data_IF_024311134061
#
_entry.id   IF_024311134061
#
_cell.length_a   1.000
_cell.length_b   1.000
_cell.length_c   1.000
_cell.angle_alpha   90.00
_cell.angle_beta   90.00
_cell.angle_gamma   90.00
#
_symmetry.space_group_name_H-M   'P 1'
#
loop_
_entity.id
_entity.type
_entity.pdbx_description
1 polymer ?
#
# COMPACT_ATOMS: atom_id res chain seq x y z
N UNK A 1 -8.14 -4.88 -7.36
CA UNK A 1 -8.11 -3.84 -6.59
C UNK A 1 -9.75 -3.37 -6.79
N UNK A 2 -10.11 -3.10 -5.77
CA UNK A 2 -11.62 -2.41 -5.97
C UNK A 2 -11.41 -1.21 -6.82
N UNK A 3 -12.72 -0.79 -7.37
CA UNK A 3 -12.24 0.50 -8.09
C UNK A 3 -12.29 1.65 -7.25
N UNK A 4 -13.31 1.51 -6.28
CA UNK A 4 -13.77 2.86 -5.11
C UNK A 4 -12.42 2.88 -4.37
N UNK A 5 -11.15 1.74 -4.46
CA UNK A 5 -10.16 1.78 -3.74
C UNK A 5 -8.79 2.84 -4.41
N UNK A 6 -8.74 2.86 -5.62
CA UNK A 6 -7.88 3.64 -6.11
C UNK A 6 -7.76 5.14 -5.41
N UNK A 7 -9.06 5.94 -5.44
CA UNK A 7 -9.40 7.01 -4.86
C UNK A 7 -8.60 7.37 -3.43
N UNK A 8 -8.21 6.59 -2.87
CA UNK A 8 -7.87 6.48 -1.35
C UNK A 8 -6.47 5.84 -1.66
N UNK A 9 -5.80 5.29 -2.06
CA UNK A 9 -4.36 5.30 -2.36
C UNK A 9 -4.15 6.20 -3.45
N UNK A 10 -4.78 7.28 -3.77
CA UNK A 10 -3.74 8.14 -4.73
C UNK A 10 -2.46 8.89 -3.43
N UNK A 11 -1.13 9.14 -4.16
CA UNK A 11 -0.39 9.89 -3.02
C UNK A 11 -1.18 11.28 -3.44
N UNK A 12 -0.59 11.98 -2.17
CA UNK A 12 -1.65 13.12 -1.74
C UNK A 12 -0.56 14.46 -2.83
N UNK A 13 -0.98 14.95 -4.00
CA UNK A 13 -0.41 15.98 -4.86
C UNK A 13 0.75 16.87 -4.16
N UNK A 14 0.72 17.56 -2.79
CA UNK A 14 1.37 17.99 -2.15
C UNK A 14 1.14 17.25 -0.75
N UNK A 15 2.71 16.92 0.14
CA UNK A 15 2.93 16.82 1.63
C UNK A 15 2.38 17.70 2.36
N UNK A 16 1.64 16.91 3.42
CA UNK A 16 0.81 17.57 4.36
C UNK A 16 -0.70 18.43 4.33
N UNK A 17 -0.91 18.35 2.60
CA UNK A 17 -2.53 18.88 2.66
C UNK A 17 -3.35 17.93 2.91
N UNK A 18 -3.64 16.90 3.53
CA UNK A 18 -4.63 15.80 3.65
C UNK A 18 -4.93 16.46 5.50
N UNK A 19 -6.45 16.69 5.44
CA UNK A 19 -6.94 16.71 6.70
C UNK A 19 -7.04 15.65 7.38
N UNK A 20 -6.85 15.67 9.04
CA UNK A 20 -6.89 14.38 9.61
C UNK A 20 -7.79 13.38 9.68
N UNK A 21 -9.09 14.39 9.37
CA UNK A 21 -10.06 13.77 8.66
C UNK A 21 -10.38 12.38 7.51
N UNK A 22 -9.99 13.09 6.66
CA UNK A 22 -9.20 12.44 5.45
C UNK A 22 -8.12 11.24 5.56
N UNK A 23 -7.31 11.26 6.29
CA UNK A 23 -6.74 10.30 6.74
C UNK A 23 -7.26 9.10 7.42
N UNK A 24 -7.95 9.52 8.38
CA UNK A 24 -9.03 8.32 9.07
C UNK A 24 -9.80 7.79 8.48
N UNK A 25 -10.82 8.22 7.43
CA UNK A 25 -11.59 7.84 6.46
C UNK A 25 -10.45 7.13 5.13
N UNK A 26 -9.62 7.72 4.50
CA UNK A 26 -8.30 6.74 3.34
C UNK A 26 -8.17 5.22 4.09
N UNK A 27 -7.80 5.54 5.43
CA UNK A 27 -7.45 4.19 6.58
C UNK A 27 -8.35 3.35 6.32
N UNK A 28 -9.37 3.68 6.64
CA UNK A 28 -10.07 2.92 7.32
C UNK A 28 -11.11 2.06 5.79
N UNK A 29 -11.57 2.79 5.34
CA UNK A 29 -11.87 2.37 3.94
C UNK A 29 -10.97 1.31 2.84
N UNK A 30 -9.43 1.76 3.38
CA UNK A 30 -8.32 0.73 2.55
C UNK A 30 -8.36 -0.55 3.68
N UNK A 31 -8.71 -0.32 4.82
CA UNK A 31 -8.58 -1.74 5.95
C UNK A 31 -9.65 -2.38 5.62
N UNK A 32 -10.81 -1.83 5.18
CA UNK A 32 -12.07 -2.29 4.83
C UNK A 32 -12.03 -3.20 3.12
N UNK A 33 -11.35 -2.16 2.11
CA UNK A 33 -10.66 -3.03 1.22
C UNK A 33 -9.72 -4.44 1.35
N UNK A 34 -8.88 -3.86 2.00
CA UNK A 34 -7.75 -5.28 2.63
C UNK A 34 -9.29 -6.84 2.92
N UNK A 35 -9.65 -6.27 3.97
CA UNK A 35 -10.50 -7.39 4.82
C UNK A 35 -11.27 -8.16 3.74
N UNK A 36 -12.27 -7.18 3.15
CA UNK A 36 -13.03 -8.10 1.83
C UNK A 36 -12.29 -9.01 0.42
N UNK A 37 -11.27 -8.28 0.33
CA UNK A 37 -10.43 -9.21 -0.43
C UNK A 37 -10.17 -10.45 -0.10
N UNK A 38 -9.65 -10.13 1.40
CA UNK A 38 -8.75 -11.00 2.10
C UNK A 38 -10.13 -12.34 1.92
N UNK A 39 -11.43 -12.04 2.45
CA UNK A 39 -12.48 -12.91 2.96
C UNK A 39 -12.98 -13.46 1.14
N UNK A 40 -13.00 -13.21 0.08
CA UNK A 40 -13.35 -13.21 -0.83
C UNK A 40 -12.22 -14.23 -1.09
N UNK A 41 -10.63 -13.93 -1.20
CA UNK A 41 -9.72 -15.12 -1.60
C UNK A 41 -9.86 -16.64 -1.16
N UNK A 42 -10.08 -16.26 0.74
CA UNK A 42 -9.92 -17.69 1.56
C UNK A 42 -11.25 -18.00 0.92
N UNK A 43 -12.53 -17.57 0.92
CA UNK A 43 -13.45 -18.22 0.17
C UNK A 43 -13.04 -18.90 -1.21
N UNK A 44 -12.57 -18.24 -2.23
CA UNK A 44 -12.46 -18.88 -3.50
C UNK A 44 -11.36 -20.02 -3.08
N UNK A 45 -9.87 -20.49 -2.42
CA UNK A 45 -9.15 -21.21 -2.30
C UNK A 45 -9.69 -22.61 -1.26
N UNK A 46 -11.08 -21.87 -0.43
CA UNK A 46 -12.33 -23.07 0.01
C UNK A 46 -13.09 -23.95 -0.94
N UNK A 47 -13.63 -23.21 -2.09
CA UNK A 47 -13.62 -23.70 -3.18
C UNK A 47 -13.37 -24.43 -4.04
N UNK A 48 -12.04 -24.09 -4.39
CA UNK A 48 -11.11 -24.73 -5.58
C UNK A 48 -10.05 -25.85 -4.97
N UNK A 49 -10.26 -25.79 -3.57
CA UNK A 49 -9.40 -26.81 -2.35
C UNK A 49 -10.73 -28.03 -2.42
N UNK A 50 -11.72 -28.10 -2.20
CA UNK A 50 -13.18 -28.73 -2.19
C UNK A 50 -13.25 -29.59 -3.79
N UNK A 51 -12.65 -28.89 -4.57
CA UNK A 51 -12.74 -29.51 -5.97
C UNK A 51 -11.74 -30.49 -6.32
N UNK A 52 -10.50 -29.97 -6.10
CA UNK A 52 -9.42 -30.83 -5.85
C UNK A 52 -8.89 -31.94 -5.41
N UNK A 53 -9.78 -32.00 -4.31
CA UNK A 53 -10.10 -33.30 -3.61
C UNK A 53 -10.61 -34.27 -4.50
N UNK A 54 -11.84 -33.77 -4.33
CA UNK A 54 -12.48 -34.40 -5.22
C UNK A 54 -12.73 -35.00 -6.78
N UNK A 55 -11.44 -34.04 -7.51
CA UNK A 55 -10.58 -34.19 -8.78
C UNK A 55 -9.91 -35.73 -8.34
N UNK A 56 -9.39 -35.72 -7.55
CA UNK A 56 -7.97 -36.78 -6.63
C UNK A 56 -8.54 -37.66 -6.72
N UNK A 57 -9.58 -38.24 -6.16
CA UNK A 57 -10.61 -38.85 -5.65
C UNK A 57 -11.27 -39.82 -6.63
N UNK A 58 -11.45 -39.25 -7.97
CA UNK A 58 -12.28 -39.67 -9.00
C UNK A 58 -11.53 -40.06 -9.53
N UNK A 59 -11.80 -41.97 -10.59
CA UNK A 59 -10.72 -42.18 -11.73
C UNK A 59 -11.10 -41.72 -13.47
N UNK A 60 -12.26 -40.92 -13.33
CA UNK A 60 -13.04 -40.87 -14.63
C UNK A 60 -13.36 -39.54 -14.86
N UNK A 61 -12.78 -38.90 -15.78
CA UNK A 61 -12.49 -37.81 -16.99
C UNK A 61 -13.47 -36.77 -16.35
N UNK A 62 -13.26 -35.80 -15.57
CA UNK A 62 -13.99 -34.50 -14.48
C UNK A 62 -14.46 -33.80 -15.56
N UNK A 63 -15.85 -33.38 -15.84
CA UNK A 63 -16.46 -32.37 -16.80
C UNK A 63 -16.78 -31.89 -15.72
N UNK A 64 -16.77 -31.53 -14.43
CA UNK A 64 -17.01 -30.02 -14.11
C UNK A 64 -16.71 -28.65 -14.31
N UNK A 65 -15.85 -28.67 -15.41
CA UNK A 65 -15.68 -27.69 -15.69
C UNK A 65 -16.56 -27.30 -17.18
N UNK A 66 -17.37 -28.05 -17.21
CA UNK A 66 -18.39 -28.11 -18.46
C UNK A 66 -19.74 -27.34 -17.44
N UNK A 67 -19.69 -27.75 -16.41
CA UNK A 67 -20.80 -27.47 -15.60
C UNK A 67 -20.78 -25.92 -14.34
N UNK A 68 -19.63 -25.66 -14.51
CA UNK A 68 -18.98 -24.52 -14.15
C UNK A 68 -19.78 -23.21 -14.43
N UNK A 69 -20.73 -22.53 -13.62
CA UNK A 69 -21.43 -21.67 -13.64
C UNK A 69 -20.49 -20.25 -13.93
N UNK A 70 -20.27 -19.37 -14.37
CA UNK A 70 -20.07 -18.00 -15.01
C UNK A 70 -18.82 -17.88 -13.60
N UNK A 71 -17.98 -17.39 -13.63
CA UNK A 71 -17.23 -16.67 -12.74
C UNK A 71 -17.14 -15.88 -11.25
N UNK A 72 -17.50 -15.83 -10.30
CA UNK A 72 -18.21 -15.41 -9.54
C UNK A 72 -17.65 -13.62 -9.43
N UNK A 73 -18.51 -13.28 -9.59
CA UNK A 73 -18.26 -11.71 -9.79
C UNK A 73 -17.67 -11.13 -8.95
N UNK A 74 -16.71 -10.42 -8.75
CA UNK A 74 -16.08 -9.80 -7.11
C UNK A 74 -17.17 -9.17 -6.90
N UNK A 75 -16.80 -9.12 -5.58
CA UNK A 75 -17.65 -8.53 -4.67
C UNK A 75 -17.43 -6.97 -4.46
N UNK A 76 -18.66 -6.09 -5.30
CA UNK A 76 -18.89 -5.00 -5.11
C UNK A 76 -19.58 -3.73 -3.99
N UNK A 77 -18.87 -2.87 -3.47
CA UNK A 77 -19.85 -2.05 -2.53
C UNK A 77 -20.78 -1.25 -3.50
N UNK A 78 -22.09 -1.01 -3.01
CA UNK A 78 -23.17 0.37 -3.92
C UNK A 78 -22.39 1.09 -3.34
N UNK A 79 -22.85 2.17 -4.40
CA UNK A 79 -22.53 3.41 -4.05
C UNK A 79 -23.17 4.04 -3.31
N UNK A 80 -24.38 4.09 -2.63
CA UNK A 80 -25.00 4.31 -1.41
C UNK A 80 -23.89 3.78 -0.26
N UNK A 81 -23.91 2.67 -0.21
CA UNK A 81 -23.08 2.04 1.02
C UNK A 81 -22.24 2.78 1.27
N UNK A 82 -21.03 3.04 0.48
CA UNK A 82 -19.73 3.74 0.11
C UNK A 82 -19.96 5.23 0.88
N UNK A 83 -20.76 5.59 0.26
CA UNK A 83 -21.10 7.36 0.77
C UNK A 83 -21.40 7.17 2.21
N UNK A 84 -21.97 6.11 2.89
CA UNK A 84 -22.54 6.34 4.27
C UNK A 84 -21.24 5.44 5.14
N UNK A 85 -19.92 4.75 4.59
CA UNK A 85 -19.07 4.39 4.77
C UNK A 85 -18.21 5.34 5.35
N UNK A 86 -18.28 6.34 4.27
CA UNK A 86 -17.25 7.37 4.43
C UNK A 86 -17.49 8.61 5.29
N UNK A 87 -18.97 8.78 5.50
CA UNK A 87 -19.79 9.52 6.36
C UNK A 87 -19.35 9.57 7.70
N UNK A 88 -19.50 7.95 8.33
CA UNK A 88 -19.29 7.56 9.05
C UNK A 88 -17.74 7.46 9.60
N UNK A 89 -16.88 7.37 8.77
CA UNK A 89 -15.56 7.29 8.98
C UNK A 89 -15.24 8.38 9.40
N UNK A 90 -15.36 9.39 8.52
CA UNK A 90 -14.85 10.94 8.91
C UNK A 90 -15.41 11.19 9.71
N UNK A 91 -16.72 11.08 10.69
CA UNK A 91 -16.55 11.46 12.27
C UNK A 91 -15.94 10.46 13.67
N UNK A 92 -14.86 9.42 13.02
CA UNK A 92 -14.19 9.00 14.39
C UNK A 92 -13.32 10.01 14.47
N UNK A 93 -12.86 9.99 15.45
CA UNK A 93 -11.41 10.67 15.87
C UNK A 93 -10.54 9.69 15.66
N UNK A 94 -9.33 10.54 15.39
CA UNK A 94 -8.18 9.68 15.01
C UNK A 94 -6.95 9.21 15.77
N UNK A 95 -7.43 9.38 17.36
CA UNK A 95 -7.23 8.48 18.12
C UNK A 95 -7.50 7.02 18.40
N UNK A 96 -9.06 7.06 17.63
CA UNK A 96 -9.47 5.68 17.99
C UNK A 96 -9.61 4.82 16.18
N UNK A 97 -8.91 5.56 15.47
CA UNK A 97 -8.58 4.53 13.95
C UNK A 97 -8.00 3.44 14.36
N UNK A 98 -6.61 3.74 15.42
CA UNK A 98 -6.11 2.63 15.29
C UNK A 98 -6.31 1.12 15.98
N UNK A 99 -7.28 1.54 17.86
CA UNK A 99 -8.14 0.65 17.88
C UNK A 99 -9.25 0.44 17.42
N UNK A 100 -10.05 0.42 16.50
CA UNK A 100 -11.06 -0.22 15.95
C UNK A 100 -10.20 -0.87 14.33
N UNK A 101 -9.61 -0.16 14.13
CA UNK A 101 -8.98 -1.31 12.78
C UNK A 101 -8.52 -2.83 13.48
N UNK A 102 -7.60 -2.57 14.56
CA UNK A 102 -7.63 -4.05 15.20
C UNK A 102 -8.62 -4.80 15.65
N UNK A 103 -9.68 -4.34 16.45
CA UNK A 103 -10.99 -4.71 16.74
C UNK A 103 -11.72 -4.96 15.64
N UNK A 104 -11.46 -4.37 14.74
CA UNK A 104 -12.38 -5.36 13.34
C UNK A 104 -11.29 -6.70 12.83
N UNK A 105 -9.87 -6.24 12.41
CA UNK A 105 -9.54 -7.26 12.36
C UNK A 105 -9.35 -8.76 12.51
N UNK A 106 -9.50 -8.51 13.94
CA UNK A 106 -10.07 -9.84 14.90
C UNK A 106 -11.44 -10.57 15.01
N UNK A 107 -12.59 -9.13 14.80
CA UNK A 107 -13.73 -9.47 14.27
C UNK A 107 -13.65 -10.43 13.38
N UNK A 108 -13.10 -10.07 12.15
CA UNK A 108 -13.56 -10.52 10.89
C UNK A 108 -12.90 -12.19 11.37
N UNK A 109 -11.48 -12.30 11.40
CA UNK A 109 -10.50 -13.53 11.86
C UNK A 109 -11.04 -14.12 12.50
N UNK A 110 -12.20 -13.79 13.78
CA UNK A 110 -12.81 -14.70 14.53
C UNK A 110 -14.01 -15.45 13.94
N UNK A 111 -15.08 -14.53 13.50
CA UNK A 111 -15.96 -15.21 12.96
C UNK A 111 -16.12 -15.87 11.33
N UNK A 112 -14.98 -15.63 10.54
CA UNK A 112 -15.32 -15.75 9.38
C UNK A 112 -15.89 -15.57 8.28
N UNK A 113 -17.00 -14.27 8.82
CA UNK A 113 -18.34 -13.72 7.90
C UNK A 113 -18.17 -14.09 6.67
N UNK A 114 -18.89 -13.94 6.03
CA UNK A 114 -19.16 -13.45 4.33
C UNK A 114 -18.98 -12.21 3.69
N UNK A 115 -18.64 -12.63 2.17
CA UNK A 115 -17.85 -11.31 1.85
C UNK A 115 -18.73 -10.05 2.01
N UNK A 116 -20.27 -10.37 1.73
CA UNK A 116 -21.31 -9.34 1.69
C UNK A 116 -21.55 -8.61 3.16
N UNK A 117 -20.94 -9.62 4.29
CA UNK A 117 -21.44 -9.16 5.53
C UNK A 117 -20.59 -8.64 6.56
N UNK A 118 -18.89 -8.59 5.90
CA UNK A 118 -17.84 -7.56 6.00
C UNK A 118 -18.11 -6.03 6.27
N UNK A 119 -19.01 -5.20 4.99
CA UNK A 119 -19.38 -3.70 5.27
C UNK A 119 -20.48 -3.90 6.53
N UNK A 120 -21.22 -4.66 6.74
CA UNK A 120 -22.25 -4.30 7.29
C UNK A 120 -21.55 -4.57 8.92
N UNK A 121 -20.30 -5.38 9.30
CA UNK A 121 -20.33 -5.47 10.58
C UNK A 121 -19.35 -4.24 10.47
N UNK A 122 -18.26 -3.99 9.60
CA UNK A 122 -17.83 -2.60 9.75
C UNK A 122 -18.24 -1.26 10.19
N UNK A 123 -19.70 -1.22 9.75
CA UNK A 123 -20.70 -0.45 9.76
C UNK A 123 -21.34 0.07 11.25
N UNK A 124 -21.20 -1.59 11.60
CA UNK A 124 -22.27 -1.65 13.01
C UNK A 124 -20.83 -1.20 14.46
N UNK A 125 -19.55 -1.56 14.09
CA UNK A 125 -18.45 -1.19 14.55
C UNK A 125 -17.74 0.22 14.55
N UNK A 126 -18.59 1.20 13.56
CA UNK A 126 -17.99 2.59 13.28
C UNK A 126 -18.99 3.20 14.41
N UNK A 127 -20.25 2.77 14.29
CA UNK A 127 -21.45 3.09 14.77
C UNK A 127 -21.02 3.26 16.47
N UNK A 128 -20.78 2.10 16.94
CA UNK A 128 -20.49 1.51 18.19
C UNK A 128 -19.37 2.30 18.73
N UNK A 129 -18.54 2.70 17.89
CA UNK A 129 -17.13 3.34 18.41
C UNK A 129 -17.87 4.88 18.69
N UNK A 130 -18.40 5.09 17.61
CA UNK A 130 -19.19 6.52 17.55
C UNK A 130 -19.97 6.84 18.95
N UNK A 131 -20.82 5.53 19.48
CA UNK A 131 -21.71 6.05 20.46
C UNK A 131 -20.59 5.84 21.95
N UNK A 132 -19.92 4.44 21.98
CA UNK A 132 -18.32 5.00 23.11
C UNK A 132 -17.82 6.38 23.33
N UNK A 133 -17.74 6.95 21.73
CA UNK A 133 -17.05 8.68 21.93
C UNK A 133 -17.83 9.46 22.95
N UNK A 134 -19.24 9.27 22.44
CA UNK A 134 -20.21 10.42 22.69
C UNK A 134 -20.53 10.48 24.56
N UNK A 135 -20.23 8.78 24.70
CA UNK A 135 -21.00 8.03 26.32
C UNK A 135 -19.60 9.05 26.80
N UNK A 136 -18.12 8.98 26.34
CA UNK A 136 -17.09 9.00 27.38
C UNK A 136 -17.27 10.83 26.87
N UNK A 137 -17.78 11.64 26.35
CA UNK A 137 -17.62 13.46 26.70
C UNK A 137 -18.33 13.55 27.38
N UNK A 138 -19.76 13.03 27.84
CA UNK A 138 -20.31 13.29 28.73
C UNK A 138 -19.76 13.26 29.81
N UNK A 139 -19.06 11.99 30.04
CA UNK A 139 -18.06 12.28 31.81
C UNK A 139 -17.07 13.20 31.56
N UNK A 140 -16.85 14.33 32.27
CA UNK A 140 -15.81 15.15 32.29
C UNK A 140 -14.61 14.58 33.08
N UNK A 141 -13.25 14.16 31.67
CA UNK A 141 -12.40 13.42 32.11
C UNK A 141 -11.52 14.48 33.06
N UNK A 142 -11.49 14.28 34.28
CA UNK A 142 -10.50 15.03 34.77
C UNK A 142 -8.74 14.52 34.49
N UNK A 143 -8.72 13.92 33.45
CA UNK A 143 -7.46 13.79 33.11
C UNK A 143 -7.11 14.44 31.92
N UNK A 144 -8.23 14.77 31.42
CA UNK A 144 -7.92 16.29 30.09
C UNK A 144 -7.17 17.32 30.65
N UNK A 145 -7.12 17.64 31.88
CA UNK A 145 -6.77 19.15 32.78
C UNK A 145 -4.72 18.55 32.94
N UNK A 146 -4.89 17.62 33.00
CA UNK A 146 -3.41 17.22 33.31
C UNK A 146 -2.21 16.75 32.25
N UNK A 147 -3.13 16.88 31.12
CA UNK A 147 -1.99 16.25 29.65
C UNK A 147 -1.67 17.74 28.71
N UNK A 148 -3.10 18.77 28.95
CA UNK A 148 -3.11 19.90 28.79
C UNK A 148 -1.41 20.89 29.30
N UNK A 149 -1.49 20.70 30.78
CA UNK A 149 -0.50 21.58 31.24
C UNK A 149 1.30 20.77 31.24
N UNK A 150 1.42 19.64 30.56
CA UNK A 150 2.61 18.91 30.16
C UNK A 150 3.35 19.48 28.50
N UNK A 151 2.15 20.32 27.95
CA UNK A 151 2.53 20.41 26.54
C UNK A 151 2.71 21.65 25.88
N UNK A 152 3.46 22.51 27.16
CA UNK A 152 4.36 23.78 26.95
C UNK A 152 5.56 24.11 27.09
N UNK A 153 6.15 23.44 25.94
CA UNK A 153 7.18 23.58 25.11
C UNK A 153 7.05 24.15 23.84
N UNK A 154 6.88 24.96 23.31
CA UNK A 154 6.67 26.16 22.30
C UNK A 154 7.65 25.02 21.03
N UNK A 155 7.13 24.22 20.09
CA UNK A 155 7.32 24.06 18.64
C UNK A 155 6.57 25.00 17.82
N UNK A 156 6.39 26.10 18.03
CA UNK A 156 6.17 27.49 17.18
C UNK A 156 7.45 27.49 16.23
N UNK A 157 7.43 26.75 15.01
CA UNK A 157 8.03 27.69 13.83
C UNK A 157 9.56 27.27 13.54
N UNK A 158 9.89 25.88 13.73
CA UNK A 158 11.32 25.07 12.84
C UNK A 158 10.92 25.35 11.32
N UNK A 159 11.58 26.22 10.76
CA UNK A 159 11.72 27.06 9.30
C UNK A 159 12.51 26.00 9.64
N UNK A 160 12.18 24.96 8.03
CA UNK A 160 13.47 24.00 7.48
C UNK A 160 14.12 25.10 6.51
N UNK A 161 14.66 25.49 7.26
CA UNK A 161 15.55 26.11 5.91
C UNK A 161 16.46 25.08 5.26
N UNK A 162 15.77 24.62 4.14
CA UNK A 162 16.28 23.35 2.86
C UNK A 162 17.34 23.95 2.19
N UNK A 163 18.78 23.87 2.63
CA UNK A 163 19.34 24.11 1.45
C UNK A 163 19.60 23.96 0.32
N UNK A 164 18.16 24.31 -0.46
CA UNK A 164 19.24 24.46 -2.07
C UNK A 164 19.40 25.41 -2.70
N UNK A 165 20.87 25.52 -2.61
CA UNK A 165 21.42 26.54 -2.99
C UNK A 165 21.63 25.97 -4.70
N UNK A 166 19.89 27.46 -5.32
CA UNK A 166 20.26 27.40 -6.35
C UNK A 166 21.62 28.93 -6.82
N UNK A 167 22.50 28.23 -7.62
CA UNK A 167 23.88 28.62 -7.85
C UNK A 167 24.02 29.98 -8.94
N UNK A 168 24.21 31.11 -8.07
CA UNK A 168 24.88 32.71 -9.01
C UNK A 168 25.93 32.75 -8.10
N UNK A 169 26.89 33.24 -9.32
CA UNK A 169 28.53 33.39 -9.11
C UNK A 169 28.55 35.19 -8.46
N UNK A 170 29.76 34.90 -7.54
CA UNK A 170 30.36 36.17 -7.53
C UNK A 170 32.41 35.70 -7.24
N UNK A 171 33.20 36.25 -7.28
CA UNK A 171 34.40 35.91 -8.01
C UNK A 171 35.46 35.86 -6.71
N UNK A 172 36.55 35.09 -6.44
CA UNK A 172 37.62 34.65 -6.22
C UNK A 172 37.97 35.01 -4.82
N UNK A 173 38.45 33.45 -4.66
CA UNK A 173 39.71 33.72 -3.93
C UNK A 173 40.04 31.88 -4.04
N UNK A 174 41.00 31.26 -4.28
CA UNK A 174 41.60 30.02 -3.85
C UNK A 174 41.81 29.96 -2.11
N UNK A 175 40.89 28.37 -1.80
CA UNK A 175 41.28 27.31 -1.02
C UNK A 175 41.03 26.14 -1.88
N UNK A 176 41.70 25.01 -1.91
CA UNK A 176 41.55 24.07 -2.74
C UNK A 176 41.04 22.97 -1.63
N UNK A 177 40.20 22.19 -1.81
CA UNK A 177 39.12 20.67 -0.80
C UNK A 177 38.37 20.00 -1.83
N UNK A 178 39.27 19.08 -2.65
CA UNK A 178 38.66 17.86 -3.28
C UNK A 178 37.27 17.83 -3.52
N UNK A 179 36.83 17.87 -4.88
CA UNK A 179 35.69 17.41 -5.57
C UNK A 179 36.11 16.31 -6.22
N UNK A 180 35.65 15.43 -6.57
CA UNK A 180 35.37 14.20 -7.53
C UNK A 180 33.82 14.21 -7.57
N UNK A 181 33.25 14.85 -8.69
CA UNK A 181 33.00 14.50 -10.02
C UNK A 181 31.77 13.49 -10.11
N UNK A 182 30.66 13.58 -10.45
CA UNK A 182 30.03 13.25 -11.61
C UNK A 182 29.10 14.29 -12.31
N UNK A 183 30.21 14.68 -13.12
CA UNK A 183 28.85 15.79 -14.21
C UNK A 183 28.57 15.11 -15.53
N UNK A 184 27.12 15.32 -15.45
CA UNK A 184 26.15 14.74 -16.12
C UNK A 184 26.04 15.55 -17.48
N UNK A 185 26.72 15.22 -18.06
CA UNK A 185 27.09 15.34 -19.61
C UNK A 185 27.03 13.95 -20.58
N UNK A 186 26.02 13.76 -21.50
CA UNK A 186 26.23 13.21 -22.56
C UNK A 186 24.96 12.83 -23.23
N UNK A 187 25.21 14.16 -23.96
CA UNK A 187 24.79 14.32 -25.58
C UNK A 187 24.52 13.69 -26.51
N UNK A 188 23.99 13.73 -26.91
CA UNK A 188 23.03 12.92 -28.15
C UNK A 188 23.97 13.04 -29.42
N UNK A 189 24.87 12.82 -29.51
CA UNK A 189 25.43 12.61 -31.01
C UNK A 189 25.69 10.89 -31.62
N UNK A 190 23.94 11.31 -32.68
CA UNK A 190 24.31 10.23 -33.32
C UNK A 190 25.18 10.10 -34.20
N UNK A 191 25.65 9.26 -34.74
CA UNK A 191 26.74 9.04 -36.13
C UNK A 191 26.79 7.38 -35.99
N UNK A 192 26.77 6.84 -37.02
CA UNK A 192 27.23 5.67 -37.42
C UNK A 192 28.51 4.49 -37.28
N UNK A 193 28.35 3.13 -37.23
CA UNK A 193 29.75 2.41 -38.31
C UNK A 193 30.53 2.16 -36.61
N UNK A 194 30.20 0.67 -36.57
CA UNK A 194 31.22 -0.37 -36.42
C UNK A 194 30.97 -1.50 -35.65
N UNK A 195 30.10 -2.72 -36.41
CA UNK A 195 29.87 -3.54 -35.96
C UNK A 195 30.94 -4.57 -34.95
N UNK A 196 31.62 -5.15 -34.25
CA UNK A 196 32.79 -5.55 -33.56
C UNK A 196 33.19 -5.52 -32.22
N UNK A 197 31.89 -4.98 -31.42
CA UNK A 197 32.40 -4.73 -29.71
C UNK A 197 31.27 -4.98 -28.56
N UNK A 198 30.11 -5.20 -29.62
CA UNK A 198 28.46 -5.48 -28.49
C UNK A 198 28.34 -6.39 -27.63
N UNK A 199 29.17 -7.35 -27.28
CA UNK A 199 29.08 -8.54 -26.66
C UNK A 199 29.91 -8.02 -25.35
N UNK A 200 30.96 -7.23 -25.63
CA UNK A 200 31.79 -6.75 -24.31
C UNK A 200 31.08 -5.89 -23.11
N UNK A 201 30.47 -4.85 -24.13
CA UNK A 201 29.75 -3.64 -23.59
C UNK A 201 28.68 -4.04 -23.00
N UNK A 202 27.86 -5.12 -23.51
CA UNK A 202 26.48 -6.05 -22.43
C UNK A 202 27.06 -6.44 -21.41
N UNK A 203 28.47 -7.07 -21.59
CA UNK A 203 28.94 -7.47 -20.28
C UNK A 203 29.48 -6.72 -19.19
N UNK A 204 29.77 -5.30 -19.75
CA UNK A 204 30.69 -4.27 -18.78
C UNK A 204 28.87 -3.37 -18.27
N UNK A 205 28.17 -3.95 -18.16
CA UNK A 205 26.27 -3.19 -17.69
C UNK A 205 25.85 -3.97 -16.93
N UNK A 206 26.10 -5.40 -17.16
CA UNK A 206 25.41 -6.22 -16.40
C UNK A 206 26.58 -6.11 -15.11
N UNK A 207 27.06 -5.88 -14.74
CA UNK A 207 28.33 -6.12 -13.61
C UNK A 207 28.45 -4.74 -12.40
N UNK A 208 27.89 -3.31 -13.31
CA UNK A 208 27.40 -1.88 -12.52
C UNK A 208 26.69 -2.33 -11.81
N UNK A 209 25.75 -3.09 -11.65
CA UNK A 209 24.53 -3.14 -10.68
C UNK A 209 24.32 -4.32 -9.40
N UNK A 210 25.66 -5.07 -9.00
CA UNK A 210 25.26 -6.24 -8.51
C UNK A 210 25.99 -6.13 -7.33
N UNK A 211 25.40 -6.61 -6.14
CA UNK A 211 25.94 -6.76 -5.08
C UNK A 211 27.11 -7.73 -4.45
N UNK A 212 27.69 -7.86 -3.99
CA UNK A 212 28.79 -8.68 -3.98
C UNK A 212 28.81 -10.04 -3.22
N UNK A 213 27.37 -10.03 -2.78
CA UNK A 213 26.84 -11.62 -2.32
C UNK A 213 25.92 -12.22 -3.59
N UNK A 214 26.24 -11.72 -4.40
CA UNK A 214 25.05 -13.02 -5.82
C UNK A 214 25.95 -14.05 -6.54
N UNK A 215 25.84 -15.17 -6.49
CA UNK A 215 26.59 -16.00 -7.32
C UNK A 215 26.64 -15.89 -8.74
N UNK A 216 27.85 -16.28 -9.60
CA UNK A 216 27.83 -16.09 -10.99
C UNK A 216 27.53 -17.32 -11.41
N UNK A 217 26.02 -16.59 -12.23
CA UNK A 217 25.23 -17.90 -13.28
C UNK A 217 25.62 -17.80 -14.13
N UNK A 218 26.18 -18.87 -15.08
CA UNK A 218 26.91 -19.14 -16.23
C UNK A 218 25.76 -20.00 -17.14
N UNK A 219 25.45 -19.38 -18.37
CA UNK A 219 24.40 -20.45 -18.70
C UNK A 219 25.23 -21.27 -19.44
N UNK A 220 24.40 -22.43 -18.93
CA UNK A 220 25.30 -23.73 -19.07
C UNK A 220 24.70 -24.63 -20.54
N UNK A 221 25.78 -24.21 -21.40
CA UNK A 221 25.14 -24.93 -23.00
C UNK A 221 24.99 -26.14 -22.92
N UNK A 222 23.44 -26.87 -23.15
CA UNK A 222 23.39 -27.89 -23.19
C UNK A 222 23.62 -28.04 -24.69
N UNK A 223 24.30 -28.80 -25.00
CA UNK A 223 24.61 -29.58 -26.69
C UNK A 223 23.93 -30.70 -26.73
N UNK A 224 22.12 -30.48 -27.12
CA UNK A 224 21.41 -32.22 -27.53
C UNK A 224 21.77 -32.38 -28.54
N UNK A 225 23.72 -33.49 -28.30
CA UNK A 225 23.77 -34.08 -29.05
C UNK A 225 22.62 -35.68 -29.02
N UNK A 226 21.60 -36.59 -29.69
CA UNK A 226 21.20 -37.39 -29.95
C UNK A 226 19.66 -36.93 -30.46
#
# INVERSE_FOLDING_TARGET
MFPWSAVFSLEPKVPGQRTSQELVTNTLMLELGAMVKRTERIRLERATEGQRRRRSSSSTADYSWLATAPMPQPYELTPNDLLELQDLCAKIPPAQCGPLIVRFRRLVSQMEPEVHEVPRLFRSMLRECLDEVNENEDVPMQDAIFDKQQRSKSLSFVTFRTKFCTGQFFKGSSIRGSRGNLEQQVDWFDEEEDGEGEEEAIKARARMGRSRSMPEITPMEQSSQG
#
